data_IF_023857176979
#
_entry.id   IF_023857176979
#
_cell.length_a   1.000
_cell.length_b   1.000
_cell.length_c   1.000
_cell.angle_alpha   90.00
_cell.angle_beta   90.00
_cell.angle_gamma   90.00
#
_symmetry.space_group_name_H-M   'P 1'
#
loop_
_entity.id
_entity.type
_entity.pdbx_description
1 polymer ?
#
# COMPACT_ATOMS: atom_id res chain seq x y z
N UNK A 1 -15.25 -5.19 7.26
CA UNK A 1 -14.01 -4.15 7.11
C UNK A 1 -13.27 -4.25 6.34
N UNK A 2 -12.66 -3.08 5.75
CA UNK A 2 -11.87 -3.04 4.43
C UNK A 2 -10.27 -2.78 4.90
N UNK A 3 -9.42 -3.78 4.42
CA UNK A 3 -7.82 -3.36 4.50
C UNK A 3 -7.46 -3.09 3.27
N UNK A 4 -6.59 -2.15 4.46
CA UNK A 4 -6.03 -0.95 2.97
C UNK A 4 -4.49 -1.41 2.96
N UNK A 5 -3.72 -1.58 1.92
CA UNK A 5 -2.43 -1.78 1.52
C UNK A 5 -1.75 -0.70 1.41
N UNK A 6 -0.86 -0.50 2.66
CA UNK A 6 0.35 0.95 2.29
C UNK A 6 1.80 1.05 1.17
N UNK A 7 2.59 0.03 2.15
CA UNK A 7 3.90 0.05 1.22
C UNK A 7 4.80 -1.33 1.76
N UNK A 8 5.54 -1.51 1.39
CA UNK A 8 6.58 -2.64 1.37
C UNK A 8 7.24 -2.14 2.73
N UNK A 9 7.54 -2.94 3.70
CA UNK A 9 8.18 -2.77 5.32
C UNK A 9 9.40 -4.46 4.86
N UNK A 10 10.45 -4.06 5.11
CA UNK A 10 10.99 -5.55 4.79
C UNK A 10 10.53 -6.18 3.62
N UNK A 11 10.30 -7.38 3.69
CA UNK A 11 9.54 -8.17 2.76
C UNK A 11 7.99 -8.36 2.19
N UNK A 12 8.12 -7.25 3.00
CA UNK A 12 6.05 -7.69 3.37
C UNK A 12 5.19 -6.78 3.46
N UNK A 13 4.22 -6.86 3.54
CA UNK A 13 3.29 -5.51 2.97
C UNK A 13 2.44 -5.17 4.25
N UNK A 14 2.91 -3.85 4.10
CA UNK A 14 2.36 -2.77 5.37
C UNK A 14 0.79 -2.74 5.40
N UNK A 15 -0.38 -3.23 6.14
CA UNK A 15 -1.69 -3.29 5.95
C UNK A 15 -2.42 -2.49 6.93
N UNK A 16 -3.48 -1.93 7.20
CA UNK A 16 -4.33 -1.42 8.45
C UNK A 16 -5.68 -1.74 8.18
N UNK A 17 -6.62 -1.73 8.86
CA UNK A 17 -8.26 -1.81 9.02
C UNK A 17 -8.86 -0.90 8.56
N UNK A 18 -9.69 0.05 7.41
CA UNK A 18 -10.26 1.50 7.62
C UNK A 18 -11.00 1.38 8.67
N UNK A 19 -11.27 2.43 9.23
CA UNK A 19 -12.18 2.99 10.29
C UNK A 19 -11.34 2.91 11.74
N UNK A 20 -9.83 3.71 11.43
CA UNK A 20 -8.74 3.52 12.46
C UNK A 20 -9.41 2.73 13.89
N UNK A 21 -9.43 1.50 13.18
CA UNK A 21 -9.66 0.09 14.07
C UNK A 21 -7.93 0.02 14.42
N UNK A 22 -7.61 -0.23 15.66
CA UNK A 22 -6.26 -0.89 15.54
C UNK A 22 -5.97 -2.34 15.80
N UNK A 23 -5.21 -3.06 15.31
CA UNK A 23 -5.41 -4.27 14.98
C UNK A 23 -4.33 -4.72 16.50
N UNK A 24 -5.31 -5.86 16.66
CA UNK A 24 -4.94 -6.35 18.25
C UNK A 24 -4.65 -8.32 17.44
N UNK A 25 -4.58 -8.67 18.79
CA UNK A 25 -3.66 -10.38 18.61
C UNK A 25 -5.12 -11.05 18.07
N UNK A 26 -6.24 -10.66 18.88
CA UNK A 26 -7.71 -11.44 17.94
C UNK A 26 -7.73 -11.62 16.85
N UNK A 27 -7.83 -10.16 16.44
CA UNK A 27 -7.80 -9.50 15.22
C UNK A 27 -7.33 -10.61 14.02
N UNK A 28 -5.80 -9.94 14.36
CA UNK A 28 -4.34 -10.86 13.37
C UNK A 28 -5.09 -12.21 13.26
N UNK A 29 -5.20 -12.67 14.58
CA UNK A 29 -5.69 -14.27 14.34
C UNK A 29 -6.92 -14.72 13.33
N UNK A 30 -8.14 -14.27 13.66
CA UNK A 30 -9.15 -14.13 13.09
C UNK A 30 -8.86 -14.39 11.23
N UNK A 31 -8.14 -13.02 11.11
CA UNK A 31 -7.79 -12.67 9.43
C UNK A 31 -6.70 -13.62 9.04
N UNK A 32 -6.01 -14.35 9.63
CA UNK A 32 -4.85 -15.61 9.32
C UNK A 32 -5.91 -16.58 9.33
N UNK A 33 -6.00 -17.08 10.43
CA UNK A 33 -7.08 -18.07 10.17
C UNK A 33 -8.55 -18.55 9.11
N UNK A 34 -9.21 -17.36 8.64
CA UNK A 34 -10.03 -17.05 7.26
C UNK A 34 -9.08 -17.40 6.10
N UNK A 35 -7.75 -16.47 6.24
CA UNK A 35 -6.90 -17.20 4.75
C UNK A 35 -6.56 -18.28 4.89
N UNK A 36 -6.01 -18.91 5.73
CA UNK A 36 -6.05 -20.19 5.49
C UNK A 36 -7.21 -21.22 5.11
N UNK A 37 -7.84 -20.86 5.74
CA UNK A 37 -9.62 -21.48 5.41
C UNK A 37 -9.49 -21.74 3.54
N UNK A 38 -9.86 -20.20 3.36
CA UNK A 38 -9.50 -19.85 1.85
C UNK A 38 -8.28 -20.50 0.93
N UNK A 39 -7.29 -20.70 1.34
CA UNK A 39 -6.11 -21.26 1.30
C UNK A 39 -6.64 -23.21 0.65
N UNK A 40 -6.51 -23.61 2.51
CA UNK A 40 -7.52 -25.31 2.60
C UNK A 40 -8.93 -25.74 0.73
N UNK A 41 -9.47 -24.56 0.97
CA UNK A 41 -10.64 -24.74 -0.02
C UNK A 41 -10.28 -24.61 -1.08
N UNK A 42 -9.03 -24.27 -1.35
CA UNK A 42 -8.41 -24.13 -2.87
C UNK A 42 -9.68 -23.28 -3.85
N UNK A 43 -9.74 -22.02 -3.32
CA UNK A 43 -10.78 -21.38 -4.10
C UNK A 43 -10.24 -20.40 -5.06
N UNK A 44 -10.90 -20.55 -6.60
CA UNK A 44 -10.58 -20.57 -7.95
C UNK A 44 -10.43 -19.14 -7.98
N UNK A 45 -9.00 -18.60 -8.32
CA UNK A 45 -9.30 -16.81 -8.80
C UNK A 45 -9.59 -17.11 -10.77
N UNK A 46 -11.06 -16.29 -10.80
CA UNK A 46 -11.53 -16.70 -12.34
C UNK A 46 -11.19 -14.88 -13.00
N UNK A 47 -11.06 -15.44 -13.77
CA UNK A 47 -10.45 -14.40 -15.21
C UNK A 47 -11.44 -13.74 -15.67
N UNK A 48 -11.81 -12.49 -15.47
CA UNK A 48 -12.59 -11.86 -16.64
C UNK A 48 -12.11 -10.39 -17.65
N UNK A 49 -12.33 -10.47 -18.79
CA UNK A 49 -11.78 -8.71 -19.47
C UNK A 49 -13.22 -8.29 -19.91
N UNK A 50 -12.72 -7.10 -19.47
CA UNK A 50 -14.29 -6.11 -19.35
C UNK A 50 -14.06 -4.90 -19.77
N UNK A 51 -14.98 -4.23 -20.17
CA UNK A 51 -14.39 -2.84 -20.82
C UNK A 51 -14.36 -1.70 -19.30
N UNK A 52 -13.54 -0.62 -19.84
CA UNK A 52 -13.04 0.09 -18.67
C UNK A 52 -14.05 1.10 -17.73
N UNK A 53 -15.23 1.27 -18.87
CA UNK A 53 -16.51 1.89 -18.63
C UNK A 53 -17.31 0.92 -17.41
N UNK A 54 -17.16 0.05 -17.49
CA UNK A 54 -18.03 -1.08 -16.74
C UNK A 54 -17.69 -1.65 -15.57
N UNK A 55 -15.88 -1.34 -15.13
CA UNK A 55 -15.21 -1.37 -14.35
C UNK A 55 -15.46 -0.35 -13.58
N UNK A 56 -15.64 1.43 -13.79
CA UNK A 56 -15.66 2.38 -12.94
C UNK A 56 -17.31 1.98 -11.97
N UNK A 57 -18.18 1.76 -13.15
CA UNK A 57 -19.63 1.01 -12.58
C UNK A 57 -19.07 -0.01 -11.78
N UNK A 58 -18.77 -1.33 -11.49
CA UNK A 58 -18.42 -1.82 -11.29
C UNK A 58 -17.54 -1.13 -9.33
N UNK A 59 -16.29 -0.84 -9.99
CA UNK A 59 -15.94 -0.19 -8.75
C UNK A 59 -16.74 1.16 -7.69
N UNK A 60 -17.95 1.39 -8.48
CA UNK A 60 -18.84 2.52 -7.39
C UNK A 60 -19.58 1.61 -6.84
N UNK A 61 -20.15 0.45 -7.48
CA UNK A 61 -21.01 -0.38 -6.98
C UNK A 61 -20.37 -0.96 -5.63
N UNK A 62 -19.02 -1.06 -5.36
CA UNK A 62 -18.61 -2.05 -4.53
C UNK A 62 -17.71 -0.93 -3.47
N UNK A 63 -18.33 0.63 -3.51
CA UNK A 63 -17.80 1.06 -2.97
C UNK A 63 -16.40 1.42 -2.95
N UNK A 64 -15.81 1.07 -4.04
CA UNK A 64 -14.50 1.21 -3.87
C UNK A 64 -13.77 2.84 -4.84
N UNK A 65 -14.13 3.21 -3.97
CA UNK A 65 -14.06 4.80 -4.82
C UNK A 65 -12.62 5.03 -5.56
N UNK A 66 -11.96 4.74 -4.80
CA UNK A 66 -9.96 5.11 -4.80
C UNK A 66 -9.93 4.48 -6.04
N UNK A 67 -10.63 3.20 -6.69
CA UNK A 67 -10.82 2.45 -7.94
C UNK A 67 -11.38 3.30 -9.18
N UNK A 68 -12.01 3.45 -8.68
CA UNK A 68 -13.68 3.87 -9.37
C UNK A 68 -12.96 5.62 -10.31
N UNK A 69 -12.52 6.53 -9.19
CA UNK A 69 -11.51 7.68 -9.51
C UNK A 69 -10.17 6.94 -10.40
N UNK A 70 -9.61 6.53 -10.23
CA UNK A 70 -8.30 5.92 -11.33
C UNK A 70 -8.63 5.31 -12.07
N UNK A 71 -9.93 4.85 -12.20
CA UNK A 71 -9.99 3.99 -14.07
C UNK A 71 -10.36 5.04 -14.75
N UNK A 72 -11.18 6.17 -14.34
CA UNK A 72 -11.86 7.18 -15.38
C UNK A 72 -10.47 8.14 -15.69
N UNK A 73 -9.40 7.49 -15.69
CA UNK A 73 -7.83 8.43 -16.12
C UNK A 73 -7.33 7.26 -17.04
N UNK A 74 -8.12 6.15 -17.12
CA UNK A 74 -7.49 5.14 -17.97
C UNK A 74 -7.33 4.81 -19.04
N UNK A 75 -6.13 5.23 -20.21
CA UNK A 75 -6.27 4.99 -21.55
C UNK A 75 -7.01 3.48 -22.36
N UNK A 76 -6.76 2.69 -21.33
CA UNK A 76 -7.28 1.39 -21.65
C UNK A 76 -8.34 1.23 -21.79
N UNK A 77 -8.77 0.76 -22.68
CA UNK A 77 -10.62 0.38 -23.41
C UNK A 77 -11.09 -0.87 -22.66
N UNK A 78 -10.32 -1.60 -22.08
CA UNK A 78 -10.21 -3.12 -21.47
C UNK A 78 -9.46 -3.15 -20.08
N UNK A 79 -10.35 -4.00 -19.46
CA UNK A 79 -9.32 -4.18 -17.64
C UNK A 79 -9.38 -5.46 -17.54
N UNK A 80 -8.77 -6.75 -16.70
CA UNK A 80 -8.87 -8.09 -16.44
C UNK A 80 -9.44 -7.86 -14.73
N UNK A 81 -10.19 -8.18 -14.67
CA UNK A 81 -11.05 -7.95 -13.55
C UNK A 81 -10.83 -9.78 -12.78
N UNK A 82 -10.27 -9.71 -11.75
CA UNK A 82 -10.27 -11.18 -10.84
C UNK A 82 -11.46 -11.36 -9.68
N UNK A 83 -12.29 -12.65 -9.98
CA UNK A 83 -13.17 -12.86 -8.82
C UNK A 83 -12.82 -14.27 -7.96
N UNK A 84 -12.85 -14.30 -6.75
CA UNK A 84 -12.68 -15.15 -5.66
C UNK A 84 -13.78 -15.06 -4.70
N UNK A 85 -14.70 -15.87 -4.33
CA UNK A 85 -15.72 -15.92 -3.61
C UNK A 85 -16.66 -14.78 -3.85
N UNK A 86 -17.25 -14.45 -4.92
CA UNK A 86 -18.41 -13.08 -4.94
C UNK A 86 -17.47 -11.63 -4.47
N UNK A 87 -16.25 -11.83 -4.54
CA UNK A 87 -14.97 -10.60 -4.24
C UNK A 87 -14.50 -10.25 -5.14
N UNK A 88 -14.46 -9.19 -6.24
CA UNK A 88 -13.93 -8.76 -7.62
C UNK A 88 -13.30 -7.63 -7.41
N UNK A 89 -11.90 -7.41 -8.06
CA UNK A 89 -11.16 -6.68 -8.35
C UNK A 89 -10.31 -6.38 -9.56
N UNK A 90 -9.18 -5.14 -9.99
CA UNK A 90 -8.19 -5.46 -11.03
C UNK A 90 -7.01 -6.27 -10.35
N UNK A 91 -6.58 -7.05 -11.57
CA UNK A 91 -4.97 -6.83 -11.77
C UNK A 91 -4.27 -7.03 -13.07
N UNK A 92 -3.31 -5.74 -12.62
CA UNK A 92 -2.34 -6.12 -14.18
C UNK A 92 -1.56 -6.87 -14.66
N UNK A 93 -1.42 -8.02 -14.08
CA UNK A 93 -0.21 -9.09 -14.68
C UNK A 93 -1.86 -10.22 -14.00
N UNK A 94 -0.44 -11.34 -14.73
CA UNK A 94 -1.23 -12.84 -14.21
C UNK A 94 -1.62 -13.15 -12.60
N UNK A 95 -2.75 -13.33 -11.79
CA UNK A 95 -2.78 -14.41 -10.87
C UNK A 95 -2.46 -16.07 -10.97
N UNK A 96 -2.49 -16.73 -9.75
CA UNK A 96 -2.12 -17.59 -9.44
C UNK A 96 -3.89 -18.41 -10.16
N UNK A 97 -3.66 -19.69 -10.11
CA UNK A 97 -5.05 -20.19 -10.74
C UNK A 97 -6.19 -20.32 -9.27
N UNK A 98 -5.30 -20.43 -8.29
CA UNK A 98 -6.44 -20.92 -7.22
C UNK A 98 -5.37 -20.32 -5.70
N UNK A 99 -5.73 -19.94 -4.60
CA UNK A 99 -5.49 -19.32 -3.56
C UNK A 99 -4.42 -20.93 -3.06
N UNK A 100 -4.90 -22.29 -3.27
CA UNK A 100 -4.47 -23.13 -2.78
C UNK A 100 -2.30 -23.32 -2.73
N UNK A 101 -1.94 -21.78 -3.62
CA UNK A 101 -0.72 -21.65 -4.22
C UNK A 101 -0.29 -20.71 -3.35
N UNK A 102 -1.40 -20.06 -2.44
CA UNK A 102 -0.10 -19.05 -1.94
C UNK A 102 -0.40 -19.30 -0.26
N UNK A 103 0.74 -20.61 -0.14
CA UNK A 103 0.64 -21.59 0.80
C UNK A 103 1.59 -21.02 2.38
N UNK A 104 2.43 -19.85 1.70
CA UNK A 104 3.75 -19.45 2.58
C UNK A 104 3.44 -18.36 2.87
N UNK A 105 2.80 -17.97 4.03
CA UNK A 105 2.68 -16.46 4.64
C UNK A 105 2.89 -16.23 6.06
N UNK A 106 3.22 -15.40 6.39
CA UNK A 106 2.81 -14.72 8.15
C UNK A 106 2.66 -13.63 8.62
N UNK A 107 1.82 -13.61 9.24
CA UNK A 107 1.19 -12.29 9.53
C UNK A 107 1.79 -11.90 10.84
N UNK A 108 1.94 -10.35 11.39
CA UNK A 108 3.03 -9.88 11.98
C UNK A 108 2.26 -8.20 12.58
N UNK A 109 1.90 -8.40 13.82
CA UNK A 109 1.22 -6.77 14.28
C UNK A 109 2.65 -6.21 14.10
N UNK A 110 2.15 -4.96 13.72
CA UNK A 110 3.24 -3.72 13.52
C UNK A 110 2.44 -2.35 13.41
N UNK A 111 3.19 -1.52 14.41
CA UNK A 111 2.61 -0.24 14.89
C UNK A 111 0.71 -0.52 14.87
N UNK A 112 -0.32 0.20 14.26
CA UNK A 112 -1.33 0.36 14.14
C UNK A 112 -2.14 -1.27 13.72
N UNK A 113 -1.36 -1.37 12.42
CA UNK A 113 -2.07 -2.93 11.86
C UNK A 113 -0.88 -3.76 11.85
N UNK A 114 -1.16 -4.48 10.73
CA UNK A 114 -0.11 -5.61 10.40
C UNK A 114 0.99 -5.84 9.08
N UNK A 115 2.00 -7.05 9.20
CA UNK A 115 2.62 -6.57 7.64
C UNK A 115 2.33 -8.51 7.50
N UNK A 116 1.54 -8.53 6.32
CA UNK A 116 2.03 -9.69 5.84
C UNK A 116 3.40 -9.64 4.93
N UNK A 117 3.89 -10.77 5.58
CA UNK A 117 5.06 -11.22 4.96
C UNK A 117 5.14 -12.69 3.84
N UNK A 118 5.84 -12.43 3.13
CA UNK A 118 5.61 -13.61 1.82
C UNK A 118 7.16 -13.89 1.97
N UNK A 119 7.34 -15.39 0.96
CA UNK A 119 8.84 -15.74 0.51
C UNK A 119 9.04 -14.87 -0.32
N UNK A 120 11.02 -14.99 0.00
CA UNK A 120 11.20 -14.21 -1.54
C UNK A 120 11.42 -15.47 -2.95
N UNK A 121 11.75 -14.16 -3.85
CA UNK A 121 12.61 -15.27 -5.04
C UNK A 121 12.99 -16.31 -4.88
N UNK A 122 14.59 -16.01 -4.24
CA UNK A 122 15.59 -16.94 -4.00
C UNK A 122 14.85 -17.92 -3.48
N UNK A 123 14.08 -18.22 -2.15
CA UNK A 123 13.23 -19.40 -1.61
C UNK A 123 11.71 -19.34 -1.44
N UNK A 124 11.14 -19.76 -2.37
CA UNK A 124 9.30 -19.65 -2.75
C UNK A 124 8.74 -20.53 -1.86
N UNK A 125 9.52 -21.03 -0.89
CA UNK A 125 9.06 -21.70 0.09
C UNK A 125 9.23 -21.60 1.75
N UNK A 126 9.99 -20.89 2.25
CA UNK A 126 10.11 -19.98 3.14
C UNK A 126 9.96 -18.51 3.15
N UNK A 127 9.15 -18.41 4.12
CA UNK A 127 8.65 -17.28 5.22
C UNK A 127 9.86 -16.39 5.07
N UNK A 128 10.96 -15.54 5.55
CA UNK A 128 11.78 -15.23 6.18
C UNK A 128 11.62 -14.85 7.48
N UNK A 129 12.15 -14.45 8.31
CA UNK A 129 11.57 -13.98 9.71
C UNK A 129 11.65 -12.50 9.75
N UNK A 130 10.75 -12.01 9.98
CA UNK A 130 10.21 -10.35 9.94
C UNK A 130 11.22 -9.67 11.10
N UNK A 131 11.86 -8.39 10.22
CA UNK A 131 12.84 -7.72 10.92
C UNK A 131 12.22 -6.01 10.83
N UNK A 132 11.57 -5.76 11.82
CA UNK A 132 11.23 -4.45 11.66
C UNK A 132 12.24 -3.14 11.30
N UNK A 133 12.15 -2.05 9.95
CA UNK A 133 12.91 -1.61 9.58
C UNK A 133 12.19 0.13 10.11
N UNK A 134 12.21 0.09 11.38
CA UNK A 134 11.69 1.08 12.05
C UNK A 134 11.71 2.95 11.58
N UNK A 135 12.84 2.91 10.78
CA UNK A 135 13.37 4.44 10.69
C UNK A 135 12.56 4.39 9.16
N UNK A 136 12.75 3.15 8.14
CA UNK A 136 12.19 3.55 6.77
C UNK A 136 10.54 3.46 7.19
N UNK A 137 10.08 2.79 7.90
CA UNK A 137 8.53 2.82 8.60
C UNK A 137 8.24 4.43 8.48
N UNK A 138 9.32 4.89 9.73
CA UNK A 138 8.27 6.23 10.15
C UNK A 138 8.61 7.55 9.18
N UNK A 139 9.51 7.00 8.34
CA UNK A 139 9.85 7.99 6.85
C UNK A 139 7.94 7.74 6.28
N UNK A 140 8.21 6.45 5.51
CA UNK A 140 7.00 6.11 4.32
C UNK A 140 5.99 6.49 5.29
N UNK A 141 5.68 6.46 6.98
CA UNK A 141 4.04 6.72 7.49
C UNK A 141 3.74 8.24 7.51
N UNK A 142 5.03 8.75 7.65
CA UNK A 142 5.43 10.18 7.57
C UNK A 142 5.05 10.95 6.12
N UNK A 143 5.58 10.53 5.19
CA UNK A 143 5.27 10.77 3.53
C UNK A 143 3.53 10.41 3.46
N UNK A 144 3.04 9.46 3.91
CA UNK A 144 1.25 9.13 3.66
C UNK A 144 0.95 10.73 4.23
N UNK A 145 1.39 10.82 5.62
CA UNK A 145 0.45 11.64 6.05
C UNK A 145 0.24 13.24 5.45
N UNK A 146 1.83 13.42 4.92
CA UNK A 146 1.41 14.53 3.52
C UNK A 146 0.53 13.93 2.41
N UNK A 147 0.28 12.90 1.99
CA UNK A 147 -0.41 12.75 0.97
C UNK A 147 -2.06 12.71 1.47
N UNK A 148 -2.21 12.58 2.83
CA UNK A 148 -2.97 12.78 3.07
C UNK A 148 -3.72 14.16 3.42
N UNK A 149 -2.90 15.33 3.74
CA UNK A 149 -2.59 16.02 4.25
C UNK A 149 -3.41 17.21 2.71
N UNK A 150 -2.52 16.54 1.88
CA UNK A 150 -2.85 17.19 0.77
C UNK A 150 -4.33 16.92 -0.08
N UNK A 151 -4.16 15.89 0.19
CA UNK A 151 -6.27 15.25 -0.51
C UNK A 151 -5.59 14.25 -1.57
N UNK A 152 -4.69 13.99 -1.52
CA UNK A 152 -3.77 13.28 -2.89
C UNK A 152 -2.92 11.84 -2.50
N UNK A 153 -4.24 10.97 -1.56
CA UNK A 153 -3.66 9.51 -1.27
C UNK A 153 -3.79 8.60 -2.38
N UNK A 154 -4.66 8.88 -3.20
CA UNK A 154 -4.46 7.95 -4.08
C UNK A 154 -3.98 8.54 -5.57
N UNK A 155 -3.45 7.33 -6.58
CA UNK A 155 -3.12 8.07 -8.03
C UNK A 155 -4.74 8.75 -8.64
N UNK A 156 -5.40 7.74 -8.38
CA UNK A 156 -7.09 8.45 -8.84
C UNK A 156 -6.93 10.24 -8.32
N UNK A 157 -6.59 10.44 -7.30
CA UNK A 157 -7.20 11.54 -6.45
C UNK A 157 -6.02 12.66 -6.83
N UNK A 158 -4.27 11.85 -7.40
CA UNK A 158 -3.69 12.94 -7.81
C UNK A 158 -3.68 13.52 -9.10
N UNK A 159 -4.29 12.13 -9.71
CA UNK A 159 -4.93 12.39 -11.65
C UNK A 159 -6.29 13.87 -11.55
N UNK A 160 -6.88 13.42 -10.57
CA UNK A 160 -8.19 14.74 -10.25
C UNK A 160 -7.66 16.29 -10.07
N UNK A 161 -6.70 15.85 -8.94
CA UNK A 161 -5.89 17.71 -8.54
C UNK A 161 -5.10 17.96 -9.72
N UNK A 162 -4.21 17.13 -10.52
CA UNK A 162 -3.34 17.55 -11.88
C UNK A 162 -4.48 17.78 -12.60
N UNK A 163 -5.70 17.56 -13.00
CA UNK A 163 -6.30 18.05 -14.17
C UNK A 163 -7.54 19.04 -13.72
N UNK A 164 -8.03 19.52 -12.56
CA UNK A 164 -8.78 20.37 -11.58
C UNK A 164 -7.90 21.94 -11.52
N UNK A 165 -6.29 22.03 -11.11
CA UNK A 165 -5.82 23.03 -10.57
C UNK A 165 -4.45 22.79 -10.88
N UNK A 166 -3.79 21.77 -11.92
CA UNK A 166 -2.40 21.46 -12.57
C UNK A 166 -1.96 21.03 -11.24
N UNK A 167 -0.47 20.74 -11.37
CA UNK A 167 0.89 20.30 -10.95
C UNK A 167 1.68 21.16 -10.03
N UNK A 168 1.62 22.66 -10.29
CA UNK A 168 2.38 23.92 -9.87
C UNK A 168 2.12 23.75 -8.48
N UNK A 169 0.82 24.43 -7.95
CA UNK A 169 0.65 23.87 -6.75
C UNK A 169 1.08 23.34 -5.61
N UNK A 170 0.70 21.66 -5.95
CA UNK A 170 1.21 20.45 -5.30
C UNK A 170 2.84 20.53 -5.30
N UNK A 171 3.36 21.30 -6.78
CA UNK A 171 4.74 20.98 -6.86
C UNK A 171 5.16 21.94 -5.40
N UNK A 172 5.13 23.02 -5.78
CA UNK A 172 5.27 24.49 -4.60
C UNK A 172 5.03 24.02 -3.17
N UNK A 173 4.23 23.27 -2.42
CA UNK A 173 3.75 22.88 -1.43
C UNK A 173 4.74 21.93 -0.81
N UNK A 174 5.04 20.90 -1.83
CA UNK A 174 5.64 19.60 -1.95
C UNK A 174 7.53 20.09 -1.73
N UNK A 175 8.12 21.51 -1.96
CA UNK A 175 9.47 21.80 -2.19
C UNK A 175 9.34 22.94 -0.66
N UNK A 176 8.54 23.36 -0.46
CA UNK A 176 8.21 24.03 0.94
C UNK A 176 8.41 23.13 1.85
N UNK A 177 7.46 21.86 1.91
CA UNK A 177 7.54 20.81 2.85
C UNK A 177 9.24 20.46 2.84
N UNK A 178 9.62 20.50 1.87
CA UNK A 178 11.05 19.57 1.68
C UNK A 178 12.08 20.69 2.64
N UNK A 179 11.81 22.16 1.99
CA UNK A 179 12.93 22.79 2.75
C UNK A 179 12.70 22.90 4.26
N UNK A 180 11.38 22.99 4.68
CA UNK A 180 11.28 22.54 6.26
C UNK A 180 11.69 21.53 7.06
N UNK A 181 12.06 20.49 6.42
CA UNK A 181 12.80 19.38 6.72
C UNK A 181 13.72 19.61 6.97
N UNK A 182 14.69 20.08 5.95
CA UNK A 182 15.98 20.28 5.95
C UNK A 182 16.42 21.12 7.46
N UNK A 183 15.88 22.58 7.25
CA UNK A 183 15.71 23.67 8.22
C UNK A 183 15.96 22.44 9.68
N UNK A 184 14.82 21.71 9.85
CA UNK A 184 14.45 21.03 11.28
C UNK A 184 15.50 19.82 11.18
N UNK A 185 16.11 19.05 10.20
CA UNK A 185 17.21 18.91 10.19
C UNK A 185 18.74 19.52 10.73
N UNK A 186 18.57 20.93 10.31
CA UNK A 186 19.89 22.17 10.63
C UNK A 186 19.95 21.68 11.66
N UNK A 187 18.39 22.51 12.13
CA UNK A 187 18.63 22.74 13.87
C UNK A 187 18.73 21.79 14.39
N UNK A 188 18.66 20.16 14.45
CA UNK A 188 18.47 19.49 15.22
C UNK A 188 20.28 18.73 15.17
N UNK A 189 21.05 19.05 13.89
CA UNK A 189 22.39 19.31 14.00
C UNK A 189 23.21 19.70 15.14
N UNK A 190 22.92 21.56 15.12
CA UNK A 190 23.37 22.82 15.61
C UNK A 190 23.28 22.58 16.94
N UNK A 191 21.96 21.78 17.74
CA UNK A 191 21.62 21.53 18.73
C UNK A 191 22.68 20.56 20.00
N UNK A 192 23.10 19.61 18.74
CA UNK A 192 24.39 18.36 19.53
C UNK A 192 25.45 19.13 19.16
N UNK A 193 26.07 19.17 20.65
CA UNK A 193 27.08 19.82 20.84
C UNK A 193 28.61 19.58 21.08
N UNK A 194 28.25 18.01 20.15
CA UNK A 194 29.48 16.85 20.33
C UNK A 194 29.91 16.54 18.83
N UNK A 195 29.03 17.43 18.03
CA UNK A 195 28.59 16.22 16.79
C UNK A 195 30.51 17.16 16.23
N UNK A 196 31.46 16.24 15.39
CA UNK A 196 32.69 16.16 14.77
C UNK A 196 32.33 16.18 13.39
N UNK A 197 31.39 15.45 13.05
CA UNK A 197 31.00 14.89 11.28
C UNK A 197 30.15 14.61 11.03
N UNK A 198 29.31 15.03 10.05
CA UNK A 198 27.91 14.74 9.44
C UNK A 198 28.71 13.80 8.28
N UNK A 199 27.66 12.67 8.34
CA UNK A 199 27.37 11.77 6.91
C UNK A 199 26.47 11.84 6.87
N UNK A 200 25.91 12.05 5.29
CA UNK A 200 25.21 12.41 4.32
C UNK A 200 24.88 11.23 3.59
N UNK A 201 24.34 9.66 3.59
CA UNK A 201 23.93 8.71 2.55
C UNK A 201 23.05 9.23 2.07
N UNK A 202 22.75 8.89 0.62
CA UNK A 202 21.33 9.16 -0.48
C UNK A 202 21.72 8.30 -1.45
N UNK A 203 21.01 7.23 -1.94
CA UNK A 203 20.73 6.50 -2.78
C UNK A 203 21.41 6.59 -3.90
N UNK A 204 22.31 6.72 -5.11
CA UNK A 204 23.10 6.97 -5.89
C UNK A 204 21.86 6.45 -7.14
N UNK A 205 21.53 7.70 -8.12
CA UNK A 205 21.11 7.30 -9.03
C UNK A 205 22.28 6.96 -10.18
#
# INVERSE_FOLDING_TARGET
DKVRIHYSVDQGLYCTIEGNRKVDEEILEKIENRMIEIIREDMPFCKRSIQTDEAVDLFHKYGMYDKEELFRYRRSSRVNIYRMNGFEDYNYGYMVPSAGYLRYFSLHLYDEGFVIQMPTLQDPRIVPPFRPQKKLFDVLKESSKWGDMLGIETVGALNSEITRAGAQNMVLVQEAQQEKKIAEIAEMIKNRKNIKFILIAGPSS
#
